data_IF_412091169456
#
_entry.id   IF_412091169456
#
_cell.length_a   1.000
_cell.length_b   1.000
_cell.length_c   1.000
_cell.angle_alpha   90.00
_cell.angle_beta   90.00
_cell.angle_gamma   90.00
#
_symmetry.space_group_name_H-M   'P 1'
#
loop_
_entity.id
_entity.type
_entity.pdbx_description
1 polymer ?
#
# COMPACT_ATOMS: atom_id res chain seq x y z
N UNK A 1 -22.54 0.39 4.62
CA UNK A 1 -23.21 -1.31 4.84
C UNK A 1 -22.10 -2.01 5.24
N UNK A 2 -20.50 -1.99 4.51
CA UNK A 2 -19.91 -2.80 4.93
C UNK A 2 -19.45 -2.71 6.29
N UNK A 3 -19.23 -1.76 7.33
CA UNK A 3 -18.75 -1.21 8.31
C UNK A 3 -19.78 -1.56 9.28
N UNK A 4 -21.00 -1.56 8.79
CA UNK A 4 -22.52 -1.76 9.61
C UNK A 4 -22.58 -3.63 9.98
N UNK A 5 -21.78 -4.46 8.79
CA UNK A 5 -21.58 -5.70 8.65
C UNK A 5 -20.14 -6.50 9.29
N UNK A 6 -19.20 -5.32 9.77
CA UNK A 6 -18.20 -5.67 10.19
C UNK A 6 -17.73 -6.40 8.74
N UNK A 7 -17.70 -5.51 7.59
CA UNK A 7 -16.87 -7.03 6.48
C UNK A 7 -15.47 -4.91 6.29
N UNK A 8 -14.53 -5.82 5.60
CA UNK A 8 -13.22 -4.89 5.69
C UNK A 8 -13.70 -3.95 4.07
N UNK A 9 -13.97 -2.51 4.75
CA UNK A 9 -14.46 -1.17 3.84
C UNK A 9 -13.44 -1.50 2.50
N UNK A 10 -12.10 -1.74 2.40
CA UNK A 10 -10.97 -1.94 1.27
C UNK A 10 -11.81 -2.75 0.58
N UNK A 11 -11.53 -3.82 0.93
CA UNK A 11 -12.00 -4.98 0.17
C UNK A 11 -13.78 -4.95 -0.67
N UNK A 12 -14.37 -4.52 0.48
CA UNK A 12 -15.98 -4.01 -0.03
C UNK A 12 -15.69 -2.85 -1.21
N UNK A 13 -15.19 -1.98 -1.48
CA UNK A 13 -14.88 -0.64 -2.29
C UNK A 13 -14.21 -1.83 -3.42
N UNK A 14 -13.11 -2.23 -3.10
CA UNK A 14 -12.33 -3.03 -4.51
C UNK A 14 -13.57 -4.09 -4.86
N UNK A 15 -14.34 -4.78 -4.24
CA UNK A 15 -15.43 -5.41 -5.09
C UNK A 15 -16.54 -4.64 -5.38
N UNK A 16 -16.62 -3.96 -5.43
CA UNK A 16 -17.88 -2.80 -5.83
C UNK A 16 -17.41 -2.59 -7.24
N UNK A 17 -15.82 -1.91 -7.02
CA UNK A 17 -15.50 -1.16 -8.47
C UNK A 17 -15.39 -2.79 -9.40
N UNK A 18 -15.03 -3.92 -9.13
CA UNK A 18 -14.94 -5.09 -9.61
C UNK A 18 -16.55 -5.46 -10.81
N UNK A 19 -17.27 -5.40 -9.61
CA UNK A 19 -18.73 -5.08 -10.14
C UNK A 19 -19.00 -4.16 -11.06
N UNK A 20 -19.11 -3.55 -11.05
CA UNK A 20 -19.12 -2.23 -11.75
C UNK A 20 -18.41 -2.07 -13.60
N UNK A 21 -17.38 -2.94 -12.97
CA UNK A 21 -16.57 -2.93 -14.72
C UNK A 21 -16.87 -3.77 -15.51
N UNK A 22 -17.60 -4.90 -14.94
CA UNK A 22 -18.19 -6.10 -15.70
C UNK A 22 -19.46 -6.18 -15.94
N UNK A 23 -20.56 -5.30 -15.12
CA UNK A 23 -21.78 -5.71 -14.96
C UNK A 23 -22.37 -4.42 -15.27
N UNK A 24 -21.80 -3.50 -15.41
CA UNK A 24 -22.49 -2.20 -15.25
C UNK A 24 -22.13 -1.43 -17.46
N UNK A 25 -23.34 -0.93 -18.04
CA UNK A 25 -23.16 -0.53 -18.71
C UNK A 25 -22.59 0.99 -19.16
N UNK A 26 -22.83 1.65 -17.78
CA UNK A 26 -22.13 3.05 -17.78
C UNK A 26 -20.54 3.43 -17.11
N UNK A 27 -20.48 1.93 -17.03
CA UNK A 27 -19.03 1.76 -16.96
C UNK A 27 -17.85 2.88 -17.53
N UNK A 28 -17.48 2.85 -18.52
CA UNK A 28 -16.97 3.94 -19.10
C UNK A 28 -17.19 5.95 -18.41
N UNK A 29 -18.18 6.04 -18.45
CA UNK A 29 -18.67 7.18 -17.54
C UNK A 29 -18.56 7.54 -16.24
N UNK A 30 -18.53 6.19 -15.71
CA UNK A 30 -18.02 6.31 -14.22
C UNK A 30 -16.82 6.12 -13.78
N UNK A 31 -15.85 5.66 -14.72
CA UNK A 31 -14.31 5.75 -14.84
C UNK A 31 -14.00 6.89 -14.92
N UNK A 32 -14.15 7.91 -16.22
CA UNK A 32 -14.24 8.97 -16.11
C UNK A 32 -14.16 9.93 -15.50
N UNK A 33 -15.45 10.19 -14.75
CA UNK A 33 -15.84 11.00 -13.71
C UNK A 33 -14.89 10.82 -12.36
N UNK A 34 -14.90 9.96 -11.97
CA UNK A 34 -13.75 9.18 -11.04
C UNK A 34 -12.37 9.73 -11.30
N UNK A 35 -11.92 9.28 -12.54
CA UNK A 35 -10.47 9.70 -12.98
C UNK A 35 -10.37 11.42 -13.27
N UNK A 36 -11.11 11.90 -13.46
CA UNK A 36 -11.20 13.43 -13.76
C UNK A 36 -11.10 14.04 -12.62
N UNK A 37 -12.26 13.51 -11.80
CA UNK A 37 -12.19 14.76 -10.51
C UNK A 37 -12.19 14.07 -9.17
N UNK A 38 -12.12 12.41 -9.01
CA UNK A 38 -12.02 12.09 -7.63
C UNK A 38 -10.10 11.90 -7.49
N UNK A 39 -9.76 11.18 -8.53
CA UNK A 39 -8.35 10.83 -8.29
C UNK A 39 -7.33 11.76 -7.98
N UNK A 40 -7.55 13.22 -8.53
CA UNK A 40 -6.64 14.26 -8.20
C UNK A 40 -7.21 14.72 -7.12
N UNK A 41 -7.99 15.12 -6.48
CA UNK A 41 -8.99 15.55 -5.20
C UNK A 41 -8.04 14.21 -3.78
N UNK A 42 -8.56 12.72 -4.21
CA UNK A 42 -8.24 12.19 -3.19
C UNK A 42 -6.59 12.21 -2.92
N UNK A 43 -5.69 12.33 -4.37
CA UNK A 43 -3.98 12.13 -3.97
C UNK A 43 -3.50 13.62 -3.79
N UNK A 44 -4.16 14.37 -4.05
CA UNK A 44 -3.80 16.05 -3.48
C UNK A 44 -4.31 15.97 -1.92
N UNK A 45 -5.30 15.26 -1.23
CA UNK A 45 -5.55 15.30 0.02
C UNK A 45 -4.85 14.30 0.69
N UNK A 46 -4.40 13.21 0.88
CA UNK A 46 -3.68 11.75 0.79
C UNK A 46 -2.48 12.28 1.05
N UNK A 47 -1.82 13.06 -0.44
CA UNK A 47 -0.15 13.05 -0.02
C UNK A 47 0.12 14.17 0.86
N UNK A 48 -0.77 15.03 0.98
CA UNK A 48 -0.55 15.93 2.15
C UNK A 48 -0.94 15.72 3.62
N UNK A 49 -2.15 14.96 3.77
CA UNK A 49 -2.32 14.13 4.82
C UNK A 49 -1.18 13.70 5.65
N UNK A 50 -0.46 12.52 4.34
CA UNK A 50 0.52 11.60 4.61
C UNK A 50 1.74 12.40 5.06
N UNK A 51 2.01 13.52 4.42
CA UNK A 51 3.38 14.22 4.54
C UNK A 51 3.29 14.70 5.40
N UNK A 52 2.09 15.72 6.60
CA UNK A 52 2.01 15.77 8.18
C UNK A 52 1.84 15.00 8.62
N UNK A 53 1.80 13.64 8.35
CA UNK A 53 2.22 12.65 9.48
C UNK A 53 3.55 11.98 9.52
N UNK A 54 4.60 12.35 8.70
CA UNK A 54 5.85 12.19 8.47
C UNK A 54 6.57 12.74 9.60
N UNK A 55 7.01 12.34 10.55
CA UNK A 55 7.82 12.55 11.81
C UNK A 55 8.92 11.94 11.66
N UNK A 56 9.83 12.75 11.21
CA UNK A 56 11.53 12.00 10.95
C UNK A 56 12.02 12.07 12.19
N UNK A 57 11.75 12.31 13.26
CA UNK A 57 12.63 12.01 14.62
C UNK A 57 12.40 10.92 14.99
N UNK A 58 11.03 10.48 14.38
CA UNK A 58 10.76 8.63 14.90
C UNK A 58 11.84 7.78 14.55
N UNK A 59 12.11 8.08 13.18
CA UNK A 59 13.58 7.33 12.60
C UNK A 59 15.04 7.65 12.97
N UNK A 60 15.21 8.55 13.70
CA UNK A 60 16.39 8.83 14.95
C UNK A 60 16.10 7.89 16.25
N UNK A 61 15.20 7.65 16.68
CA UNK A 61 14.87 7.20 18.01
C UNK A 61 14.93 5.13 17.89
N UNK A 62 13.94 4.93 16.58
CA UNK A 62 13.86 3.56 16.38
C UNK A 62 14.80 3.29 14.86
N UNK A 63 15.72 3.76 14.19
CA UNK A 63 16.16 3.03 12.89
C UNK A 63 16.42 1.96 12.98
N UNK A 64 16.76 1.10 13.66
CA UNK A 64 17.39 -0.31 13.91
C UNK A 64 16.45 -1.01 13.89
N UNK A 65 15.02 -0.99 14.16
CA UNK A 65 13.57 -1.85 14.03
C UNK A 65 12.81 -1.41 12.97
N UNK A 66 13.09 -0.13 12.21
CA UNK A 66 12.23 0.15 10.86
C UNK A 66 13.39 -0.67 10.06
N UNK A 67 14.51 -0.63 10.27
CA UNK A 67 15.44 -1.34 9.01
C UNK A 67 15.10 -2.93 9.24
N UNK A 68 14.96 -3.26 9.98
CA UNK A 68 14.81 -4.87 10.14
C UNK A 68 13.49 -5.20 9.93
N UNK A 69 12.68 -4.29 9.96
CA UNK A 69 11.03 -3.96 9.53
C UNK A 69 11.00 -4.17 7.87
N UNK A 70 11.52 -2.87 7.46
CA UNK A 70 11.79 -3.34 5.86
C UNK A 70 12.57 -4.22 5.45
N UNK A 71 13.69 -4.48 5.70
CA UNK A 71 14.05 -5.65 5.11
C UNK A 71 13.85 -7.17 5.36
N UNK A 72 12.72 -7.65 6.63
CA UNK A 72 12.40 -8.75 6.58
C UNK A 72 11.33 -8.55 5.80
N UNK A 73 10.08 -7.32 5.44
CA UNK A 73 8.80 -7.36 4.79
C UNK A 73 9.77 -7.00 2.87
N UNK A 74 10.42 -6.77 3.12
CA UNK A 74 10.83 -6.92 2.02
C UNK A 74 11.37 -8.61 1.30
N UNK A 75 12.13 -9.52 2.09
CA UNK A 75 12.29 -10.53 1.80
C UNK A 75 11.64 -11.32 1.28
N UNK A 76 10.30 -11.25 2.40
CA UNK A 76 9.08 -11.81 2.59
C UNK A 76 8.08 -11.47 1.28
N UNK A 77 7.84 -10.72 0.97
CA UNK A 77 7.55 -10.10 -0.19
C UNK A 77 8.29 -10.33 -1.64
N UNK A 78 9.53 -10.40 -2.12
CA UNK A 78 10.14 -10.94 -2.55
C UNK A 78 10.13 -12.37 -2.79
N UNK A 79 10.41 -13.36 -1.73
CA UNK A 79 10.33 -15.02 -1.95
C UNK A 79 9.02 -15.19 -2.28
N UNK A 80 8.31 -14.70 -1.58
CA UNK A 80 6.42 -15.00 -1.44
C UNK A 80 5.95 -15.05 -3.31
N UNK A 81 6.62 -13.70 -3.41
CA UNK A 81 6.08 -13.33 -4.75
C UNK A 81 6.83 -14.16 -5.63
N UNK A 82 7.93 -14.53 -6.11
CA UNK A 82 8.71 -15.50 -6.39
C UNK A 82 7.91 -17.43 -6.35
N UNK A 83 7.65 -17.55 -5.51
CA UNK A 83 7.17 -18.70 -5.08
C UNK A 83 5.84 -18.43 -5.53
N UNK A 84 4.85 -17.74 -5.26
CA UNK A 84 3.32 -17.70 -5.79
C UNK A 84 3.45 -17.46 -7.25
N UNK A 85 4.42 -16.84 -7.82
CA UNK A 85 4.43 -16.78 -9.70
C UNK A 85 5.09 -18.17 -10.31
N UNK A 86 6.01 -18.87 -9.49
CA UNK A 86 6.20 -19.90 -9.72
C UNK A 86 5.46 -21.51 -9.84
N UNK A 87 4.60 -21.43 -8.75
CA UNK A 87 3.42 -22.05 -8.53
C UNK A 87 2.15 -21.71 -9.30
N UNK A 88 1.91 -20.33 -9.92
CA UNK A 88 1.10 -20.09 -10.97
C UNK A 88 1.45 -20.11 -12.23
N UNK A 89 2.38 -20.41 -12.42
CA UNK A 89 3.16 -20.36 -13.71
C UNK A 89 3.44 -19.21 -14.63
N UNK A 90 3.25 -18.49 -13.77
CA UNK A 90 3.46 -17.06 -14.08
C UNK A 90 4.05 -16.42 -15.44
N UNK A 91 4.25 -15.47 -16.20
CA UNK A 91 5.36 -14.88 -16.97
C UNK A 91 6.76 -14.32 -16.24
N UNK A 92 7.14 -14.53 -17.07
CA UNK A 92 9.13 -14.27 -16.98
C UNK A 92 8.76 -12.79 -16.18
N UNK A 93 8.10 -12.24 -16.68
CA UNK A 93 8.10 -10.80 -16.31
C UNK A 93 7.40 -10.35 -14.85
N UNK A 94 6.58 -11.07 -15.02
CA UNK A 94 5.68 -11.16 -13.29
C UNK A 94 6.61 -11.81 -12.38
N UNK A 95 6.93 -13.02 -12.69
CA UNK A 95 8.17 -13.60 -11.63
C UNK A 95 9.34 -12.51 -11.10
N UNK A 96 9.91 -11.98 -12.19
CA UNK A 96 11.06 -10.47 -12.13
C UNK A 96 11.11 -9.72 -11.35
N UNK A 97 9.28 -8.90 -11.94
CA UNK A 97 9.13 -7.71 -11.52
C UNK A 97 7.85 -7.53 -10.52
N UNK A 98 6.91 -8.03 -10.42
CA UNK A 98 6.30 -8.28 -9.62
C UNK A 98 6.11 -7.62 -8.02
N UNK A 99 7.71 -8.07 -7.76
CA UNK A 99 7.93 -7.56 -6.04
C UNK A 99 8.20 -6.57 -5.93
N UNK A 100 9.21 -5.98 -6.66
CA UNK A 100 9.49 -4.42 -6.97
C UNK A 100 8.07 -3.72 -7.07
N UNK A 101 7.05 -3.74 -7.76
CA UNK A 101 5.70 -3.17 -7.31
C UNK A 101 4.80 -3.40 -6.12
N UNK A 102 5.02 -4.61 -5.35
CA UNK A 102 4.63 -4.95 -3.93
C UNK A 102 5.41 -4.03 -2.71
N UNK A 103 6.56 -4.07 -3.16
CA UNK A 103 7.25 -3.36 -1.88
C UNK A 103 7.08 -2.10 -1.43
N UNK A 104 6.21 -0.59 -2.22
CA UNK A 104 6.02 0.44 -1.79
C UNK A 104 5.07 0.02 -0.85
N UNK A 105 4.63 0.86 -0.01
CA UNK A 105 3.41 1.13 0.81
C UNK A 105 3.05 1.97 1.48
N UNK A 106 1.87 2.28 1.72
CA UNK A 106 1.00 3.93 1.42
C UNK A 106 0.38 4.22 2.81
N UNK A 107 -0.19 5.77 2.81
CA UNK A 107 -1.76 5.62 3.51
C UNK A 107 -2.41 4.59 4.27
N UNK A 108 -2.58 3.50 3.71
CA UNK A 108 -3.40 2.61 4.61
C UNK A 108 -2.81 1.69 5.74
N UNK A 109 -1.71 1.90 5.35
CA UNK A 109 -0.57 1.00 6.80
C UNK A 109 -0.96 2.01 7.83
N UNK A 110 -0.75 3.30 7.34
CA UNK A 110 -0.85 4.16 8.92
C UNK A 110 -2.15 4.44 9.58
N UNK A 111 -3.22 4.23 8.30
CA UNK A 111 -4.62 4.55 9.46
C UNK A 111 -4.57 2.87 10.07
N UNK A 112 -4.20 1.76 9.35
CA UNK A 112 -4.57 0.58 10.64
C UNK A 112 -3.38 0.69 11.59
N UNK A 113 -2.22 0.86 11.34
CA UNK A 113 -1.61 1.66 12.78
C UNK A 113 -2.26 2.51 13.72
N UNK A 114 -2.97 3.47 13.48
CA UNK A 114 -3.50 4.19 14.09
C UNK A 114 -4.64 3.57 14.99
N UNK A 115 -5.01 2.55 14.30
CA UNK A 115 -6.32 1.75 14.76
C UNK A 115 -6.05 0.64 15.85
N UNK A 116 -4.57 0.30 15.63
CA UNK A 116 -4.53 -0.44 16.42
C UNK A 116 -3.84 0.05 17.63
N UNK A 117 -4.01 1.77 18.03
CA UNK A 117 -3.85 2.31 19.12
C UNK A 117 -4.83 2.73 19.92
N UNK A 118 -6.47 2.59 19.26
CA UNK A 118 -7.70 2.55 19.96
C UNK A 118 -8.05 1.10 20.17
N UNK A 119 -7.31 0.10 20.32
CA UNK A 119 -7.25 -1.28 20.46
C UNK A 119 -6.38 -1.47 22.34
N UNK A 120 -7.51 -1.60 23.40
CA UNK A 120 -6.74 -1.91 24.48
C UNK A 120 -6.06 -3.41 24.38
N UNK A 121 -6.20 -4.26 23.87
CA UNK A 121 -4.94 -5.68 23.53
C UNK A 121 -3.71 -4.90 23.15
N UNK A 122 -3.11 -3.57 22.78
CA UNK A 122 -2.15 -3.90 21.98
C UNK A 122 -1.42 -2.04 23.23
N UNK A 123 -1.97 -1.81 23.68
CA UNK A 123 -1.82 -0.57 24.89
C UNK A 123 -0.39 -0.42 24.90
N UNK A 124 0.36 -1.22 25.42
CA UNK A 124 1.47 -1.80 25.70
C UNK A 124 2.87 -1.81 24.75
N UNK A 125 2.41 -2.17 23.39
CA UNK A 125 3.12 -2.31 22.01
C UNK A 125 2.85 -1.04 20.87
N UNK A 126 1.62 -0.70 21.36
CA UNK A 126 0.81 0.04 20.17
C UNK A 126 2.14 1.60 19.48
N UNK A 127 2.66 1.90 20.68
CA UNK A 127 3.39 3.32 20.31
C UNK A 127 5.00 2.90 19.47
N UNK A 128 5.29 1.58 19.79
CA UNK A 128 6.16 0.82 18.99
C UNK A 128 5.84 0.12 17.24
N UNK A 129 4.92 -0.04 17.69
CA UNK A 129 3.98 -0.70 16.09
C UNK A 129 3.83 0.51 15.24
N UNK A 130 3.25 1.71 15.77
CA UNK A 130 3.14 3.18 14.96
C UNK A 130 4.37 3.20 15.04
N UNK A 131 4.90 4.03 15.73
CA UNK A 131 6.59 4.43 15.14
C UNK A 131 6.89 3.58 13.90
N UNK A 132 7.25 2.59 14.19
CA UNK A 132 8.51 1.15 13.12
C UNK A 132 7.29 1.55 11.96
N UNK A 133 6.04 1.30 11.90
CA UNK A 133 5.18 1.36 10.56
C UNK A 133 5.42 2.91 9.91
N UNK A 134 5.30 4.11 11.23
CA UNK A 134 5.54 5.30 10.24
C UNK A 134 6.90 5.70 9.58
N UNK A 135 7.71 4.99 10.69
CA UNK A 135 9.39 4.92 10.02
C UNK A 135 9.55 4.49 8.62
N UNK A 136 9.14 3.19 8.96
CA UNK A 136 9.14 2.19 7.56
C UNK A 136 8.63 3.21 6.38
N UNK A 137 7.09 3.92 6.49
CA UNK A 137 6.23 4.30 5.34
C UNK A 137 7.29 5.45 4.74
N UNK A 138 8.18 6.29 5.61
CA UNK A 138 8.79 7.08 4.99
C UNK A 138 9.54 7.32 4.12
N UNK A 139 10.67 5.98 4.33
CA UNK A 139 11.46 5.29 3.69
C UNK A 139 10.97 4.50 1.98
N UNK A 140 9.72 4.04 1.91
CA UNK A 140 9.32 3.68 1.42
C UNK A 140 8.13 4.26 0.53
N UNK A 141 8.13 6.26 0.85
CA UNK A 141 7.10 6.95 0.24
C UNK A 141 8.51 7.54 -0.62
N UNK A 142 9.36 7.65 -0.52
CA UNK A 142 10.89 7.92 -0.97
C UNK A 142 11.01 7.68 -2.51
N UNK A 143 11.20 6.33 -2.02
CA UNK A 143 12.09 4.65 -2.53
C UNK A 143 10.72 4.20 -3.36
N UNK A 144 9.42 4.36 -2.92
CA UNK A 144 8.41 3.37 -3.32
C UNK A 144 7.82 3.88 -4.93
N UNK A 145 7.94 5.11 -5.29
CA UNK A 145 7.40 5.45 -6.88
C UNK A 145 8.53 5.24 -7.48
N UNK A 146 9.96 5.62 -7.17
CA UNK A 146 10.92 5.24 -8.19
C UNK A 146 11.42 4.05 -8.41
N UNK A 147 11.06 3.12 -7.62
CA UNK A 147 10.99 1.82 -7.41
C UNK A 147 9.94 1.12 -8.51
N UNK A 148 8.72 1.33 -8.08
CA UNK A 148 7.42 1.42 -9.18
C UNK A 148 7.87 1.54 -10.39
N UNK A 149 8.07 2.75 -10.88
CA UNK A 149 8.50 3.20 -12.05
C UNK A 149 9.63 2.64 -12.81
N UNK A 150 10.19 2.23 -12.38
CA UNK A 150 11.70 1.65 -12.49
C UNK A 150 10.96 -0.36 -12.93
N UNK A 151 10.58 -0.92 -12.65
CA UNK A 151 10.09 -1.99 -12.26
C UNK A 151 8.78 -1.89 -13.57
N UNK A 152 7.80 -1.42 -13.49
CA UNK A 152 7.43 -1.14 -14.74
C UNK A 152 7.72 -0.65 -15.56
N UNK A 153 8.77 -0.05 -15.64
CA UNK A 153 9.84 -0.15 -17.52
C UNK A 153 10.28 -1.20 -17.70
N UNK A 154 10.89 -1.87 -16.44
CA UNK A 154 11.76 -3.20 -17.07
C UNK A 154 10.79 -4.29 -17.32
N UNK A 155 9.29 -3.81 -17.04
CA UNK A 155 8.01 -4.89 -17.26
C UNK A 155 7.94 -4.70 -18.88
N UNK A 156 7.74 -3.59 -19.17
CA UNK A 156 7.49 -3.04 -20.68
C UNK A 156 5.75 -2.40 -20.42
N UNK A 157 5.53 -2.40 -19.02
CA UNK A 157 4.02 -1.55 -19.17
C UNK A 157 3.83 -0.32 -18.88
N UNK A 158 4.92 0.42 -18.96
CA UNK A 158 5.28 1.79 -19.13
C UNK A 158 6.16 2.08 -20.08
N UNK A 159 6.29 3.64 -20.92
CA UNK A 159 7.94 3.85 -21.53
C UNK A 159 8.66 5.42 -20.48
#
# INVERSE_FOLDING_TARGET
>A
MAALLGFDELLATMTMGVTVVNYNPWRDKIFKILQRYTEQLIFVLFFTLSGMHLKFSVLSTYYILVLLFIIFRAVGKVSGTMLGASISKSSTMVKKYAAGGLIPQGGIVIGLALLIKQNPAFDGISDIIINVILGATIIHEIIGPILAKIVLKKAGEIK
#
